data_IF_640893739009
#
_entry.id   IF_640893739009
#
_cell.length_a   1.000
_cell.length_b   1.000
_cell.length_c   1.000
_cell.angle_alpha   90.00
_cell.angle_beta   90.00
_cell.angle_gamma   90.00
#
_symmetry.space_group_name_H-M   'P 1'
#
loop_
_entity.id
_entity.type
_entity.pdbx_description
1 polymer ?
#
# COMPACT_ATOMS: atom_id res chain seq x y z
N UNK A 1 46.65 2.60 2.71
CA UNK A 1 46.85 1.34 2.03
C UNK A 1 46.10 1.71 0.30
N UNK A 2 46.99 1.41 -1.03
CA UNK A 2 46.73 1.41 -1.87
C UNK A 2 45.37 0.90 -2.35
N UNK A 3 44.85 0.94 -3.66
CA UNK A 3 43.99 0.35 -3.88
C UNK A 3 44.03 -0.78 -4.55
N UNK A 4 45.15 -1.12 -5.68
CA UNK A 4 45.64 -2.14 -5.70
C UNK A 4 46.11 -3.46 -4.82
N UNK A 5 46.60 -2.38 -3.52
CA UNK A 5 46.87 -3.51 -2.41
C UNK A 5 45.78 -4.67 -2.19
N UNK A 6 44.87 -3.45 -2.10
CA UNK A 6 43.34 -3.97 -1.27
C UNK A 6 42.67 -5.37 -2.45
N UNK A 7 43.08 -4.33 -3.28
CA UNK A 7 41.92 -5.64 -4.60
C UNK A 7 42.94 -6.61 -4.61
N UNK A 8 44.27 -6.77 -4.57
CA UNK A 8 45.14 -8.11 -4.68
C UNK A 8 44.79 -8.63 -3.34
N UNK A 9 44.74 -8.46 -2.32
CA UNK A 9 44.56 -8.73 -1.13
C UNK A 9 43.11 -9.91 -1.22
N UNK A 10 42.17 -8.87 -1.68
CA UNK A 10 41.18 -9.67 -1.36
C UNK A 10 40.80 -10.66 -2.86
N UNK A 11 41.37 -10.13 -4.09
CA UNK A 11 41.27 -11.61 -5.15
C UNK A 11 41.93 -12.96 -3.82
N UNK A 12 42.82 -12.55 -3.36
CA UNK A 12 44.09 -13.86 -3.29
C UNK A 12 42.95 -14.39 -1.86
N UNK A 13 42.10 -13.48 -1.41
CA UNK A 13 41.60 -14.67 0.13
C UNK A 13 39.89 -14.65 -0.07
N UNK A 14 39.50 -14.34 -1.46
CA UNK A 14 38.19 -14.96 -1.85
C UNK A 14 38.21 -16.49 -2.46
N UNK A 15 39.89 -17.00 -2.73
CA UNK A 15 39.90 -18.12 -2.92
C UNK A 15 39.92 -19.22 -2.46
N UNK A 16 40.32 -18.24 -1.25
CA UNK A 16 40.58 -19.43 0.57
C UNK A 16 39.35 -20.43 0.98
N UNK A 17 39.23 -21.56 0.64
CA UNK A 17 38.71 -22.36 1.17
C UNK A 17 37.76 -22.15 2.77
N UNK A 18 39.17 -22.15 3.68
CA UNK A 18 38.11 -21.93 4.72
C UNK A 18 37.44 -20.45 5.41
N UNK A 19 36.53 -20.21 5.22
CA UNK A 19 35.95 -19.02 5.47
C UNK A 19 36.35 -18.71 6.89
N UNK A 20 36.64 -19.18 7.88
CA UNK A 20 37.03 -18.37 9.27
C UNK A 20 38.54 -18.09 9.36
N UNK A 21 39.35 -17.98 7.93
CA UNK A 21 40.11 -17.75 8.48
C UNK A 21 40.83 -16.61 8.68
N UNK A 22 41.89 -16.44 9.43
CA UNK A 22 42.11 -14.97 10.07
C UNK A 22 42.08 -13.83 9.02
N UNK A 23 42.96 -14.51 7.33
CA UNK A 23 42.86 -13.67 6.00
C UNK A 23 41.96 -13.13 5.33
N UNK A 24 40.81 -14.09 5.79
CA UNK A 24 39.20 -13.48 5.27
C UNK A 24 38.92 -12.51 6.44
N UNK A 25 39.42 -13.02 7.65
CA UNK A 25 38.64 -11.76 8.98
C UNK A 25 38.86 -10.60 8.47
N UNK A 26 40.40 -10.23 7.93
CA UNK A 26 41.67 -9.05 7.52
C UNK A 26 41.12 -8.55 6.24
N UNK A 27 40.57 -9.38 5.33
CA UNK A 27 39.99 -8.28 4.37
C UNK A 27 38.49 -7.94 5.01
N UNK A 28 37.72 -8.64 5.58
CA UNK A 28 37.14 -8.13 5.53
C UNK A 28 36.82 -6.20 6.55
N UNK A 29 37.85 -6.44 7.33
CA UNK A 29 38.35 -5.52 7.97
C UNK A 29 38.31 -4.47 7.49
N UNK A 30 39.87 -4.81 6.29
CA UNK A 30 40.09 -3.94 5.57
C UNK A 30 38.96 -3.38 4.51
N UNK A 31 38.27 -4.08 3.84
CA UNK A 31 36.95 -3.31 2.92
C UNK A 31 35.98 -2.81 3.85
N UNK A 32 35.54 -3.01 5.02
CA UNK A 32 35.13 -2.07 6.01
C UNK A 32 35.66 -0.23 6.35
N UNK A 33 36.96 -0.54 6.71
CA UNK A 33 37.80 0.45 6.09
C UNK A 33 38.19 1.07 5.30
N UNK A 34 38.28 0.80 4.08
CA UNK A 34 37.89 1.29 2.93
C UNK A 34 36.42 1.80 2.34
N UNK A 35 35.49 1.73 3.23
CA UNK A 35 34.52 2.54 2.76
C UNK A 35 34.42 4.08 3.18
N UNK A 36 35.34 3.91 3.95
CA UNK A 36 35.51 5.72 5.07
C UNK A 36 36.47 6.28 3.93
N UNK A 37 37.19 5.41 3.12
CA UNK A 37 38.18 6.32 2.07
C UNK A 37 37.82 7.51 1.41
N UNK A 38 38.51 8.50 0.94
CA UNK A 38 38.11 9.28 0.12
C UNK A 38 38.02 9.22 -0.99
N UNK A 39 38.41 8.03 -1.50
CA UNK A 39 38.55 7.60 -3.61
C UNK A 39 37.46 6.84 -3.32
N UNK A 40 36.61 7.28 -4.19
CA UNK A 40 35.58 7.17 -4.61
C UNK A 40 35.54 5.58 -5.32
N UNK A 41 36.74 4.89 -5.82
CA UNK A 41 37.01 3.74 -6.62
C UNK A 41 37.23 2.90 -5.33
N UNK A 42 37.43 3.15 -4.27
CA UNK A 42 37.81 2.09 -3.19
C UNK A 42 36.36 2.20 -2.12
N UNK A 43 35.40 3.14 -2.15
CA UNK A 43 34.61 2.47 -1.79
C UNK A 43 33.70 2.04 -2.59
N UNK A 44 33.76 1.88 -4.06
CA UNK A 44 32.98 1.16 -4.91
C UNK A 44 33.22 -0.47 -4.69
N UNK A 45 34.80 -0.55 -4.89
CA UNK A 45 34.95 -1.56 -4.30
C UNK A 45 35.35 -2.05 -3.13
N UNK A 46 35.23 -1.57 -2.12
CA UNK A 46 34.37 -1.95 -0.87
C UNK A 46 32.71 -2.65 -0.64
N UNK A 47 32.02 -1.89 -1.40
CA UNK A 47 30.63 -2.11 -1.38
C UNK A 47 30.39 -3.40 -1.95
N UNK A 48 31.19 -3.52 -3.03
CA UNK A 48 31.04 -5.09 -4.55
C UNK A 48 31.83 -6.25 -3.53
N UNK A 49 32.36 -6.19 -2.36
CA UNK A 49 33.12 -7.34 -2.09
C UNK A 49 32.97 -7.25 -0.68
N UNK A 50 32.32 -6.41 0.29
CA UNK A 50 32.18 -6.88 1.80
C UNK A 50 30.73 -7.86 1.72
N UNK A 51 30.26 -8.00 0.84
CA UNK A 51 29.19 -9.30 0.83
C UNK A 51 30.02 -10.97 0.52
N UNK A 52 31.05 -10.78 0.05
CA UNK A 52 31.56 -12.29 0.03
C UNK A 52 32.51 -12.44 1.24
N UNK A 53 32.13 -11.64 1.88
CA UNK A 53 33.12 -12.16 3.05
C UNK A 53 31.86 -11.87 4.72
N UNK A 54 30.72 -11.63 4.49
CA UNK A 54 29.57 -11.22 5.31
C UNK A 54 29.32 -12.23 5.91
N UNK A 55 28.99 -13.28 5.60
CA UNK A 55 28.59 -14.49 6.50
C UNK A 55 29.63 -15.57 6.96
N UNK A 56 30.79 -15.09 6.97
CA UNK A 56 32.09 -15.71 7.13
C UNK A 56 31.91 -15.52 9.24
N UNK A 57 31.75 -14.45 9.28
CA UNK A 57 32.01 -13.62 10.57
C UNK A 57 30.75 -13.07 10.97
N UNK A 58 30.11 -13.74 11.63
CA UNK A 58 28.49 -13.31 12.24
C UNK A 58 28.83 -12.01 13.54
N UNK A 59 29.80 -12.28 14.22
CA UNK A 59 30.49 -11.54 15.22
C UNK A 59 31.18 -9.95 14.33
N UNK A 60 31.17 -9.82 13.29
CA UNK A 60 31.37 -8.46 12.37
C UNK A 60 30.45 -8.05 11.21
N UNK A 61 29.18 -8.72 11.54
CA UNK A 61 28.45 -8.37 10.54
C UNK A 61 27.44 -6.91 10.98
N UNK A 62 27.09 -6.56 12.15
CA UNK A 62 26.73 -5.61 12.61
C UNK A 62 27.89 -4.76 12.14
N UNK A 63 28.82 -4.38 12.21
CA UNK A 63 29.80 -3.19 11.90
C UNK A 63 30.15 -3.22 10.11
N UNK A 64 29.82 -4.46 9.25
CA UNK A 64 30.19 -4.84 8.02
C UNK A 64 28.28 -3.86 7.38
N UNK A 65 27.56 -4.54 7.98
CA UNK A 65 26.00 -3.31 7.55
C UNK A 65 26.51 -2.31 7.33
N UNK A 66 26.78 -1.38 8.87
CA UNK A 66 26.73 0.35 9.32
C UNK A 66 27.81 1.08 8.22
N UNK A 67 28.82 -0.26 7.79
CA UNK A 67 29.61 0.68 7.22
C UNK A 67 28.96 0.70 5.38
N UNK A 68 28.10 -0.53 5.17
CA UNK A 68 27.08 -0.51 3.92
C UNK A 68 26.39 1.08 4.31
N UNK A 69 25.95 0.92 5.15
CA UNK A 69 24.83 2.25 5.45
C UNK A 69 25.50 4.03 5.37
N UNK A 70 26.49 3.46 5.65
CA UNK A 70 27.75 4.84 5.34
C UNK A 70 27.59 4.85 4.13
N UNK A 71 27.78 4.38 3.14
CA UNK A 71 27.99 3.91 1.84
C UNK A 71 27.01 4.52 1.09
N UNK A 72 25.62 4.63 1.29
CA UNK A 72 23.96 4.72 0.89
C UNK A 72 23.86 6.14 1.57
N UNK A 73 25.01 7.06 2.05
CA UNK A 73 24.63 8.48 2.37
C UNK A 73 25.72 9.15 1.55
N UNK A 74 26.53 7.91 0.79
CA UNK A 74 27.80 9.03 0.46
C UNK A 74 27.81 10.29 -0.68
N UNK A 75 28.35 11.32 -0.89
CA UNK A 75 28.07 12.44 -1.64
C UNK A 75 28.24 12.06 -2.80
N UNK A 76 28.72 10.62 -3.45
CA UNK A 76 28.62 10.07 -4.52
C UNK A 76 27.23 9.24 -5.36
N UNK A 77 26.34 9.55 -6.12
CA UNK A 77 25.46 8.79 -6.04
C UNK A 77 25.88 7.38 -7.01
N UNK A 78 27.01 7.50 -7.47
CA UNK A 78 28.07 6.09 -8.08
C UNK A 78 28.32 4.87 -6.57
N UNK A 79 28.86 5.61 -5.61
CA UNK A 79 29.01 5.11 -4.33
C UNK A 79 27.54 4.68 -3.30
N UNK A 80 26.55 5.50 -3.66
CA UNK A 80 25.15 5.33 -3.02
C UNK A 80 24.62 4.01 -4.17
N UNK A 81 24.45 3.91 -5.21
CA UNK A 81 24.68 2.92 -5.72
C UNK A 81 25.10 1.55 -5.83
N UNK A 82 26.30 1.43 -5.61
CA UNK A 82 26.94 0.65 -4.83
C UNK A 82 26.95 0.14 -3.26
N UNK A 83 26.45 0.81 -2.80
CA UNK A 83 25.61 0.64 -1.41
C UNK A 83 24.52 -0.23 -1.42
N UNK A 84 23.50 0.32 -2.37
CA UNK A 84 22.19 -0.07 -2.48
C UNK A 84 22.55 -1.68 -2.77
N UNK A 85 23.31 -1.94 -3.73
CA UNK A 85 23.16 -3.20 -4.41
C UNK A 85 24.03 -4.34 -3.49
N UNK A 86 24.98 -3.70 -2.33
CA UNK A 86 25.49 -4.68 -1.25
C UNK A 86 24.11 -4.78 -0.22
N UNK A 87 23.57 -4.00 0.41
CA UNK A 87 22.21 -4.33 0.99
C UNK A 87 21.32 -5.26 0.39
N UNK A 88 21.56 -5.22 -0.88
CA UNK A 88 20.28 -6.64 -1.27
C UNK A 88 21.10 -7.87 -1.08
N UNK A 89 22.49 -7.44 -1.57
CA UNK A 89 23.37 -9.00 -1.99
C UNK A 89 23.37 -9.42 -0.26
N UNK A 90 23.57 -8.71 0.67
CA UNK A 90 23.50 -8.80 1.98
C UNK A 90 22.05 -9.20 2.52
N UNK A 91 21.14 -8.87 2.68
CA UNK A 91 19.45 -9.14 2.12
C UNK A 91 19.54 -10.55 1.71
N UNK A 92 20.13 -11.01 0.79
CA UNK A 92 19.68 -11.97 0.27
C UNK A 92 21.10 -13.46 1.15
N UNK A 93 22.20 -12.92 1.67
CA UNK A 93 22.69 -13.59 2.28
C UNK A 93 22.12 -14.06 3.26
N UNK A 94 21.87 -13.26 4.37
CA UNK A 94 21.53 -13.28 5.61
C UNK A 94 19.70 -12.73 5.95
N UNK A 95 19.24 -13.31 5.81
CA UNK A 95 17.42 -13.70 5.90
C UNK A 95 17.31 -12.18 7.13
N UNK A 96 17.95 -12.68 8.10
CA UNK A 96 17.63 -11.78 9.11
C UNK A 96 17.66 -10.00 9.00
N UNK A 97 18.69 -9.64 8.12
CA UNK A 97 18.20 -8.50 7.55
C UNK A 97 17.62 -7.65 6.68
N UNK A 98 16.91 -8.54 6.13
CA UNK A 98 15.47 -8.45 5.09
C UNK A 98 14.73 -7.28 5.36
N UNK A 99 14.58 -7.17 6.67
CA UNK A 99 13.25 -6.23 7.46
C UNK A 99 14.02 -5.02 7.70
N UNK A 100 15.33 -4.50 8.23
CA UNK A 100 16.00 -3.66 8.30
C UNK A 100 16.48 -2.91 6.81
N UNK A 101 16.93 -3.67 6.42
CA UNK A 101 17.62 -3.65 4.90
C UNK A 101 16.27 -3.30 4.26
N UNK A 102 15.35 -3.87 3.95
CA UNK A 102 13.96 -2.94 2.99
C UNK A 102 13.69 -1.85 3.91
N UNK A 103 13.35 -1.96 5.19
CA UNK A 103 13.27 -0.07 6.07
C UNK A 103 14.24 0.85 5.24
N UNK A 104 15.48 1.09 5.01
CA UNK A 104 16.33 1.58 4.41
C UNK A 104 16.09 1.75 3.28
N UNK A 105 15.86 1.12 2.39
CA UNK A 105 15.34 0.68 1.34
C UNK A 105 14.00 1.97 0.63
N UNK A 106 12.96 1.30 1.90
CA UNK A 106 11.88 2.14 1.34
C UNK A 106 12.23 3.72 1.27
N UNK A 107 13.21 4.37 2.77
CA UNK A 107 13.33 5.57 2.61
C UNK A 107 14.21 6.05 1.71
N UNK A 108 14.99 5.57 1.19
CA UNK A 108 15.44 5.95 -0.15
C UNK A 108 14.85 5.95 -1.58
N UNK A 109 13.75 5.28 -1.18
CA UNK A 109 12.74 6.13 -2.29
C UNK A 109 12.40 7.77 -2.64
N UNK A 110 13.25 8.47 -1.71
CA UNK A 110 13.18 9.94 -1.33
C UNK A 110 14.36 10.25 -2.25
N UNK A 111 14.83 9.62 -2.97
CA UNK A 111 16.07 10.35 -3.89
C UNK A 111 15.55 11.27 -4.47
N UNK A 112 16.02 12.31 -4.67
CA UNK A 112 16.21 13.11 -6.04
C UNK A 112 17.04 12.94 -7.38
N UNK A 113 17.76 11.52 -7.36
CA UNK A 113 17.57 11.16 -8.55
C UNK A 113 17.41 9.87 -9.05
N UNK A 114 16.83 10.15 -10.13
CA UNK A 114 15.85 9.11 -10.79
C UNK A 114 16.28 7.50 -11.19
N UNK A 115 17.97 7.56 -11.62
CA UNK A 115 18.46 6.73 -11.57
C UNK A 115 18.86 5.73 -9.93
N UNK A 116 18.63 6.08 -8.67
CA UNK A 116 18.55 5.77 -7.71
C UNK A 116 17.26 5.16 -7.46
N UNK A 117 16.06 6.24 -8.03
CA UNK A 117 14.94 5.94 -7.08
C UNK A 117 14.60 4.35 -8.00
N UNK A 118 14.99 4.41 -9.61
CA UNK A 118 14.71 3.17 -10.39
C UNK A 118 15.54 2.03 -9.72
N UNK A 119 16.49 2.04 -9.13
CA UNK A 119 17.66 0.96 -8.60
C UNK A 119 17.27 0.56 -6.80
N UNK A 120 16.38 1.96 -5.95
CA UNK A 120 16.02 1.40 -5.23
C UNK A 120 14.27 0.21 -5.81
N UNK A 121 13.43 0.75 -6.30
CA UNK A 121 12.48 -0.09 -6.76
C UNK A 121 12.84 -1.56 -6.96
N UNK A 122 13.98 -1.52 -7.86
CA UNK A 122 14.67 -2.90 -7.92
C UNK A 122 14.72 -3.72 -6.94
N UNK A 123 15.70 -3.02 -6.36
CA UNK A 123 15.95 -3.45 -4.45
C UNK A 123 14.93 -4.11 -3.72
N UNK A 124 14.18 -3.29 -3.82
CA UNK A 124 12.58 -3.63 -3.28
C UNK A 124 11.94 -4.74 -3.84
N UNK A 125 11.93 -4.54 -5.32
CA UNK A 125 11.25 -5.75 -5.72
C UNK A 125 12.37 -7.04 -5.33
N UNK A 126 13.62 -7.17 -5.56
CA UNK A 126 14.35 -8.18 -5.06
C UNK A 126 14.17 -8.52 -3.55
N UNK A 127 13.99 -8.17 -2.33
CA UNK A 127 13.63 -8.22 -1.58
C UNK A 127 11.82 -8.57 -1.07
N UNK A 128 10.82 -8.26 -2.09
CA UNK A 128 9.63 -9.53 -2.37
C UNK A 128 10.32 -10.53 -2.42
N UNK A 129 11.45 -11.03 -3.37
CA UNK A 129 11.86 -12.02 -3.27
C UNK A 129 12.34 -13.21 -2.54
N UNK A 130 12.61 -12.30 -1.82
CA UNK A 130 14.09 -12.50 -0.44
C UNK A 130 12.72 -13.45 1.04
N UNK A 131 12.03 -12.44 1.25
CA UNK A 131 10.39 -12.15 1.95
C UNK A 131 9.37 -11.15 1.89
N UNK A 132 8.50 -12.04 0.94
CA UNK A 132 7.39 -10.65 0.71
C UNK A 132 6.34 -10.54 1.69
N UNK A 133 6.71 -11.25 2.92
CA UNK A 133 5.71 -11.07 4.02
C UNK A 133 6.52 -10.18 4.63
N UNK A 134 7.45 -10.28 5.15
CA UNK A 134 8.53 -8.87 6.10
C UNK A 134 8.50 -7.80 4.76
N UNK A 135 8.87 -8.11 4.09
CA UNK A 135 8.87 -6.82 2.94
C UNK A 135 7.46 -6.18 2.78
N UNK A 136 6.23 -6.36 2.37
CA UNK A 136 5.26 -6.23 3.21
C UNK A 136 4.87 -5.39 4.36
N UNK A 137 5.14 -6.43 5.24
CA UNK A 137 4.95 -5.53 6.40
C UNK A 137 5.92 -4.08 6.98
N UNK A 138 7.02 -4.18 6.50
CA UNK A 138 7.66 -2.86 5.95
C UNK A 138 6.98 -1.66 5.42
N UNK A 139 6.62 -2.14 4.42
CA UNK A 139 5.53 -1.10 3.43
C UNK A 139 4.80 -0.82 3.94
N UNK A 140 3.54 -1.82 4.67
CA UNK A 140 2.57 -1.60 5.24
C UNK A 140 2.94 -0.28 6.41
N UNK A 141 4.03 -0.40 7.34
CA UNK A 141 4.71 0.51 8.33
C UNK A 141 4.27 1.69 8.08
N UNK A 142 5.12 1.88 6.74
CA UNK A 142 5.39 2.94 6.59
C UNK A 142 3.80 4.08 5.70
N UNK A 143 2.70 2.98 5.68
CA UNK A 143 1.62 3.54 5.21
C UNK A 143 1.06 3.91 6.32
N UNK A 144 0.84 3.35 7.83
CA UNK A 144 -0.09 3.18 8.72
C UNK A 144 -0.05 4.91 9.16
N UNK A 145 -0.36 5.57 9.32
CA UNK A 145 -0.31 6.96 9.89
C UNK A 145 -0.02 6.67 11.50
N UNK A 146 1.29 7.14 12.13
CA UNK A 146 1.35 6.83 13.70
C UNK A 146 0.39 7.52 14.29
N UNK A 147 0.05 7.68 15.50
CA UNK A 147 -0.95 7.89 16.54
C UNK A 147 -0.48 9.08 16.77
N UNK A 148 0.58 9.25 16.97
CA UNK A 148 0.64 11.44 18.10
C UNK A 148 2.22 11.38 17.35
N UNK A 149 1.97 11.64 15.89
CA UNK A 149 2.69 12.69 15.16
C UNK A 149 2.58 14.27 15.39
N UNK A 150 3.20 14.88 15.79
CA UNK A 150 2.97 16.61 16.37
C UNK A 150 3.91 17.48 15.52
N UNK A 151 4.88 16.81 15.09
CA UNK A 151 5.63 18.03 14.16
C UNK A 151 5.57 17.48 13.25
N UNK A 152 4.74 19.10 12.16
CA UNK A 152 4.49 19.52 10.50
C UNK A 152 5.62 18.71 10.10
N UNK A 153 7.04 18.93 9.84
CA UNK A 153 7.95 18.55 9.42
C UNK A 153 7.65 16.94 8.68
N UNK A 154 8.19 16.48 10.27
CA UNK A 154 7.74 14.94 9.97
C UNK A 154 6.60 14.34 9.60
N UNK A 155 5.52 15.23 9.83
CA UNK A 155 4.55 14.68 9.15
C UNK A 155 4.51 15.11 7.55
N UNK A 156 5.15 15.91 7.33
CA UNK A 156 5.03 16.35 5.53
C UNK A 156 5.73 14.85 5.20
N UNK A 157 7.17 14.59 5.76
CA UNK A 157 8.08 13.89 5.28
C UNK A 157 7.09 12.34 5.10
N UNK A 158 6.72 12.06 6.50
CA UNK A 158 5.82 10.83 6.59
C UNK A 158 4.87 10.89 4.77
N UNK A 159 4.47 11.60 4.59
CA UNK A 159 3.40 11.76 3.92
C UNK A 159 4.17 11.47 1.99
N UNK A 160 4.69 12.61 2.32
CA UNK A 160 5.66 11.98 0.82
C UNK A 160 6.03 10.66 0.91
N UNK A 161 6.82 10.04 1.79
CA UNK A 161 6.71 8.57 1.91
C UNK A 161 5.90 7.77 1.27
N UNK A 162 5.01 8.07 2.01
CA UNK A 162 3.84 7.02 2.12
C UNK A 162 3.43 7.44 0.89
N UNK A 163 3.26 8.59 0.00
CA UNK A 163 2.73 8.43 -1.88
C UNK A 163 3.88 7.35 -2.60
N UNK A 164 5.38 7.96 -2.26
CA UNK A 164 6.79 6.80 -3.03
C UNK A 164 6.00 5.25 -2.68
N UNK A 165 5.73 5.08 -1.38
CA UNK A 165 5.50 3.74 -1.08
C UNK A 165 4.43 3.04 -2.26
N UNK A 166 3.05 3.79 -1.70
CA UNK A 166 1.47 3.56 -2.88
C UNK A 166 1.82 3.78 -4.10
N UNK A 167 2.38 4.74 -4.38
CA UNK A 167 3.75 4.59 -6.20
C UNK A 167 3.80 3.50 -6.18
N UNK A 168 4.84 2.75 -5.33
CA UNK A 168 5.54 1.60 -5.62
C UNK A 168 4.71 0.32 -5.83
N UNK A 169 3.98 -0.02 -4.40
CA UNK A 169 2.99 -1.06 -4.97
C UNK A 169 2.28 -0.97 -5.68
N UNK A 170 1.50 0.07 -6.42
CA UNK A 170 0.50 -0.10 -7.54
C UNK A 170 1.20 -0.18 -8.84
N UNK A 171 2.56 0.20 -9.23
CA UNK A 171 3.34 -0.03 -10.23
C UNK A 171 3.85 -1.55 -10.03
N UNK A 172 3.78 -2.27 -9.20
CA UNK A 172 4.21 -3.41 -9.27
C UNK A 172 3.00 -4.36 -9.25
N UNK A 173 1.73 -3.90 -8.96
CA UNK A 173 0.60 -4.46 -9.23
C UNK A 173 -0.13 -4.83 -10.31
N UNK A 174 0.62 -3.36 -11.36
CA UNK A 174 0.54 -3.31 -12.77
C UNK A 174 0.97 -4.17 -13.21
N UNK A 175 2.13 -3.97 -13.34
CA UNK A 175 2.86 -5.20 -13.72
C UNK A 175 3.20 -6.63 -13.55
N UNK A 176 2.27 -6.89 -12.66
CA UNK A 176 2.07 -8.16 -12.10
C UNK A 176 2.96 -9.03 -10.80
N UNK A 177 4.15 -8.53 -10.55
CA UNK A 177 5.31 -8.72 -9.91
C UNK A 177 4.67 -8.64 -8.57
N UNK A 178 3.94 -7.57 -8.03
CA UNK A 178 3.44 -7.81 -6.69
C UNK A 178 2.58 -9.50 -6.60
N UNK A 179 1.59 -9.64 -7.25
CA UNK A 179 0.82 -10.76 -7.64
C UNK A 179 1.56 -12.17 -7.60
N UNK A 180 3.10 -12.23 -8.04
CA UNK A 180 4.03 -13.24 -8.12
C UNK A 180 4.62 -13.73 -6.89
N UNK A 181 5.09 -12.87 -6.10
CA UNK A 181 5.12 -12.61 -4.69
C UNK A 181 3.81 -13.17 -3.46
N UNK A 182 2.85 -12.53 -3.82
CA UNK A 182 2.11 -12.76 -3.16
C UNK A 182 0.74 -13.91 -3.45
N UNK A 183 0.98 -15.42 -3.60
CA UNK A 183 0.37 -16.73 -3.80
C UNK A 183 -1.38 -15.89 -3.06
N UNK A 184 -2.27 -16.01 -4.01
CA UNK A 184 -3.68 -15.89 -3.06
C UNK A 184 -3.94 -16.44 -1.65
N UNK A 185 -4.35 -16.32 -0.35
CA UNK A 185 -4.17 -16.82 1.09
C UNK A 185 -2.89 -17.15 1.43
N UNK A 186 -2.20 -16.16 1.21
CA UNK A 186 -0.96 -16.71 1.47
C UNK A 186 -0.57 -15.41 2.85
N UNK A 187 0.90 -15.81 3.41
CA UNK A 187 1.33 -15.19 4.65
C UNK A 187 1.48 -13.77 4.28
N UNK A 188 1.51 -13.21 2.94
CA UNK A 188 2.45 -12.47 2.35
C UNK A 188 1.13 -11.72 1.72
N UNK A 189 -0.09 -11.99 1.25
CA UNK A 189 -1.25 -11.32 0.89
C UNK A 189 -2.32 -10.93 2.20
N UNK A 190 -1.85 -11.80 3.19
CA UNK A 190 -2.57 -11.39 4.71
C UNK A 190 -1.71 -10.17 4.95
N UNK A 191 -0.32 -9.85 4.87
CA UNK A 191 0.17 -8.77 5.73
C UNK A 191 0.03 -7.35 4.93
N UNK A 192 -0.38 -7.38 3.77
CA UNK A 192 -0.64 -6.45 2.77
C UNK A 192 -2.10 -6.14 3.18
N UNK A 193 -2.97 -6.78 3.50
CA UNK A 193 -4.40 -6.62 3.16
C UNK A 193 -4.74 -6.08 4.50
N UNK A 194 -4.32 -6.63 5.47
CA UNK A 194 -4.45 -6.50 7.17
C UNK A 194 -4.04 -5.16 7.45
N UNK A 195 -2.34 -4.64 6.99
CA UNK A 195 -1.82 -3.33 6.80
C UNK A 195 -2.29 -2.05 5.97
N UNK A 196 -3.00 -2.19 4.83
CA UNK A 196 -3.66 -1.48 4.10
C UNK A 196 -5.17 -1.40 4.99
N UNK A 197 -5.91 -2.03 4.78
CA UNK A 197 -7.35 -2.15 5.37
C UNK A 197 -6.80 -1.33 7.48
N UNK A 198 -5.79 -1.88 7.63
CA UNK A 198 -5.72 -1.06 9.27
C UNK A 198 -5.62 0.34 9.28
N UNK A 199 -4.80 0.48 7.88
CA UNK A 199 -4.56 2.31 7.90
C UNK A 199 -5.66 3.02 7.36
N UNK A 200 -6.67 2.57 6.54
CA UNK A 200 -8.23 3.31 6.21
C UNK A 200 -8.76 3.82 7.34
N UNK A 201 -8.88 3.61 8.83
CA UNK A 201 -9.34 4.49 9.72
C UNK A 201 -8.70 6.16 9.91
N UNK A 202 -7.39 5.91 9.43
CA UNK A 202 -6.70 7.06 10.13
C UNK A 202 -6.17 7.93 9.33
N UNK A 203 -6.41 7.66 7.61
CA UNK A 203 -5.89 8.00 6.23
C UNK A 203 -6.55 9.07 6.00
N UNK A 204 -5.97 10.24 5.10
CA UNK A 204 -6.97 11.41 3.96
C UNK A 204 -7.48 11.00 3.22
N UNK A 205 -8.58 11.52 2.41
CA UNK A 205 -9.92 10.94 1.86
C UNK A 205 -8.72 10.62 0.78
N UNK A 206 -7.99 10.91 0.15
CA UNK A 206 -6.77 10.89 -1.57
C UNK A 206 -6.30 9.14 -0.97
N UNK A 207 -5.59 9.09 0.05
CA UNK A 207 -4.50 8.11 0.41
C UNK A 207 -5.66 6.72 0.48
N UNK A 208 -6.71 6.91 1.16
CA UNK A 208 -7.86 6.18 1.27
C UNK A 208 -8.57 5.77 -0.11
N UNK A 209 -8.96 6.55 -1.31
CA UNK A 209 -9.46 6.28 -2.19
C UNK A 209 -8.22 5.55 -3.37
N UNK A 210 -7.03 5.69 -3.20
CA UNK A 210 -6.00 5.08 -3.74
C UNK A 210 -6.14 3.60 -3.37
N UNK A 211 -6.08 3.37 -2.04
CA UNK A 211 -5.62 2.18 -1.51
C UNK A 211 -6.60 1.23 -2.09
N UNK A 212 -8.38 1.97 -1.76
CA UNK A 212 -9.52 1.30 -1.79
C UNK A 212 -9.48 0.66 -3.39
N UNK A 213 -9.17 1.93 -4.24
CA UNK A 213 -9.48 1.62 -6.24
C UNK A 213 -8.39 1.29 -6.84
N UNK A 214 -6.86 1.18 -6.35
CA UNK A 214 -5.88 1.02 -7.28
C UNK A 214 -5.17 -0.12 -6.82
N UNK A 215 -5.55 -0.41 -5.40
CA UNK A 215 -5.05 -1.48 -4.47
C UNK A 215 -5.59 -2.84 -4.01
N UNK A 216 -6.50 -2.60 -3.14
CA UNK A 216 -7.26 -3.12 -2.76
C UNK A 216 -8.56 -4.53 -3.60
N UNK A 217 -9.08 -3.45 -4.63
CA UNK A 217 -10.04 -3.71 -5.16
C UNK A 217 -9.32 -4.62 -6.55
N UNK A 218 -8.09 -4.51 -6.85
CA UNK A 218 -7.35 -5.18 -7.84
C UNK A 218 -6.75 -6.59 -7.95
N UNK A 219 -6.54 -6.96 -5.38
CA UNK A 219 -6.45 -8.41 -4.85
C UNK A 219 -7.74 -9.58 -5.51
N UNK A 220 -7.43 -10.61 -5.36
CA UNK A 220 -7.99 -11.58 -5.36
C UNK A 220 -8.60 -11.96 -4.85
N UNK A 221 -8.05 -11.44 -3.45
CA UNK A 221 -9.01 -12.34 -2.12
C UNK A 221 -10.51 -11.65 -2.06
N UNK A 222 -10.86 -10.62 -2.66
CA UNK A 222 -11.77 -10.22 -3.30
C UNK A 222 -13.12 -11.16 -4.22
N UNK A 223 -12.86 -12.31 -4.63
CA UNK A 223 -13.56 -12.43 -5.45
C UNK A 223 -13.79 -14.15 -5.04
N UNK A 224 -13.77 -13.90 -3.72
CA UNK A 224 -14.81 -14.78 -2.69
C UNK A 224 -14.84 -14.47 -1.28
N UNK A 225 -16.43 -14.64 -0.48
CA UNK A 225 -16.64 -14.02 0.59
C UNK A 225 -15.58 -14.45 1.62
N UNK A 226 -14.78 -13.56 1.84
CA UNK A 226 -14.23 -14.10 3.06
C UNK A 226 -13.80 -12.90 4.57
N UNK A 227 -13.26 -13.21 5.76
CA UNK A 227 -12.76 -12.35 6.65
C UNK A 227 -12.41 -11.15 6.27
N UNK A 228 -11.46 -10.80 5.75
CA UNK A 228 -10.86 -10.18 4.81
C UNK A 228 -11.63 -8.81 4.14
N UNK A 229 -12.88 -9.47 3.70
CA UNK A 229 -13.68 -8.36 2.80
C UNK A 229 -14.35 -7.97 3.42
N UNK A 230 -14.90 -8.89 4.61
CA UNK A 230 -16.27 -8.52 5.65
C UNK A 230 -15.13 -7.20 6.37
N UNK A 231 -14.14 -7.28 6.84
CA UNK A 231 -13.24 -6.46 7.68
C UNK A 231 -13.19 -4.91 6.83
N UNK A 232 -12.85 -5.35 5.42
CA UNK A 232 -12.76 -4.41 4.53
C UNK A 232 -13.86 -3.78 4.41
N UNK A 233 -15.16 -4.01 4.31
CA UNK A 233 -16.61 -3.86 3.87
C UNK A 233 -17.33 -2.68 5.02
N UNK A 234 -16.35 -3.20 6.32
CA UNK A 234 -17.21 -2.50 7.45
C UNK A 234 -16.28 -1.32 7.53
N UNK A 235 -14.74 -1.02 7.67
CA UNK A 235 -13.63 -0.05 7.54
C UNK A 235 -14.58 0.57 6.24
N UNK A 236 -14.93 0.41 5.30
CA UNK A 236 -15.26 1.07 3.71
C UNK A 236 -16.34 2.35 4.44
N UNK A 237 -17.53 1.28 4.54
CA UNK A 237 -18.43 1.58 5.53
C UNK A 237 -18.69 2.50 6.98
N UNK A 238 -18.04 2.73 7.23
CA UNK A 238 -17.59 3.74 8.54
C UNK A 238 -17.31 4.60 8.40
N UNK A 239 -16.22 4.75 7.19
CA UNK A 239 -15.69 6.05 6.24
C UNK A 239 -16.49 6.90 5.41
N UNK A 240 -17.80 5.99 4.81
CA UNK A 240 -18.38 6.72 4.12
C UNK A 240 -19.85 7.52 5.20
N UNK A 241 -20.01 6.58 5.89
CA UNK A 241 -20.74 7.12 7.65
C UNK A 241 -20.19 8.63 7.88
N UNK A 242 -18.36 8.58 8.16
CA UNK A 242 -18.09 9.95 8.63
C UNK A 242 -18.02 11.21 7.55
N UNK A 243 -17.84 10.44 6.19
CA UNK A 243 -18.22 11.68 5.12
C UNK A 243 -19.72 12.05 4.85
N UNK A 244 -20.49 11.32 5.08
CA UNK A 244 -22.14 11.96 5.12
C UNK A 244 -22.14 12.54 6.33
N UNK A 245 -21.39 12.21 7.51
CA UNK A 245 -21.77 13.17 8.36
C UNK A 245 -21.28 14.13 8.35
N UNK A 246 -19.79 15.08 7.57
CA UNK A 246 -19.55 15.95 7.51
C UNK A 246 -20.08 16.89 6.33
N UNK A 247 -20.41 15.92 5.05
CA UNK A 247 -21.40 16.39 4.32
C UNK A 247 -22.84 17.44 4.46
N UNK A 248 -23.27 16.44 5.50
CA UNK A 248 -24.28 17.19 6.67
C UNK A 248 -24.32 18.26 7.29
N UNK A 249 -23.12 18.79 7.95
CA UNK A 249 -22.88 19.10 9.09
C UNK A 249 -22.31 20.76 7.93
N UNK A 250 -21.56 20.66 6.79
CA UNK A 250 -21.33 21.50 5.93
C UNK A 250 -22.68 22.26 5.03
N UNK A 251 -23.12 22.96 5.38
CA UNK A 251 -24.23 24.00 4.42
C UNK A 251 -23.08 24.72 3.32
N UNK A 252 -23.75 24.54 2.09
CA UNK A 252 -22.95 25.47 1.11
C UNK A 252 -23.81 26.41 1.02
N UNK A 253 -22.97 27.32 1.67
CA UNK A 253 -23.43 28.99 1.88
C UNK A 253 -24.47 29.30 0.97
N UNK A 254 -24.26 29.13 -0.25
CA UNK A 254 -24.34 30.21 -1.81
C UNK A 254 -25.91 29.38 -2.18
N UNK A 255 -26.10 28.80 -2.13
CA UNK A 255 -27.41 27.74 -2.96
C UNK A 255 -28.26 27.12 -1.93
N UNK A 256 -28.02 26.86 -0.71
CA UNK A 256 -29.21 26.50 0.24
C UNK A 256 -29.19 24.49 0.05
N UNK A 257 -28.59 23.81 -0.81
CA UNK A 257 -28.44 22.52 -0.95
C UNK A 257 -26.86 21.94 -0.82
N UNK A 258 -27.23 20.63 -0.46
CA UNK A 258 -25.93 20.07 0.26
C UNK A 258 -25.65 19.17 -0.77
N UNK A 259 -23.98 19.32 -0.71
CA UNK A 259 -23.44 18.44 -1.93
C UNK A 259 -22.50 17.13 -1.08
N UNK A 260 -23.21 16.18 -1.79
CA UNK A 260 -22.21 14.99 -1.18
C UNK A 260 -20.33 14.81 -1.73
N UNK A 261 -20.10 15.27 -1.56
CA UNK A 261 -18.65 15.85 -2.35
C UNK A 261 -17.55 15.13 -1.48
N UNK A 262 -17.87 14.67 -0.13
CA UNK A 262 -17.43 13.36 0.28
C UNK A 262 -17.65 12.19 0.57
N UNK A 263 -18.69 12.55 0.22
CA UNK A 263 -19.47 10.54 0.39
C UNK A 263 -19.18 10.13 -0.96
N UNK A 264 -19.68 10.88 -1.90
CA UNK A 264 -19.80 10.26 -3.05
C UNK A 264 -18.46 8.76 -3.78
N UNK A 265 -17.34 9.75 -3.39
CA UNK A 265 -16.36 8.59 -3.94
C UNK A 265 -16.68 7.00 -3.10
N UNK A 266 -17.01 7.19 -1.98
CA UNK A 266 -17.79 6.16 -1.19
C UNK A 266 -18.35 5.04 -1.70
N UNK A 267 -20.04 5.83 -2.78
CA UNK A 267 -20.48 5.37 -2.58
C UNK A 267 -20.48 4.19 -4.26
N UNK A 268 -19.44 4.59 -4.80
CA UNK A 268 -18.89 4.11 -6.11
C UNK A 268 -18.22 2.59 -4.73
N UNK A 269 -17.21 3.04 -4.26
CA UNK A 269 -16.44 2.02 -3.39
C UNK A 269 -17.39 1.06 -2.54
N UNK A 270 -18.50 1.59 -2.29
CA UNK A 270 -19.79 0.35 -1.33
C UNK A 270 -20.39 -0.59 -2.31
N UNK A 271 -20.64 0.22 -3.60
CA UNK A 271 -21.32 -0.74 -4.69
C UNK A 271 -19.91 -1.70 -5.42
N UNK A 272 -19.24 -1.66 -5.67
CA UNK A 272 -18.08 -2.20 -5.87
C UNK A 272 -18.09 -3.83 -4.71
N UNK A 273 -17.98 -2.94 -3.59
CA UNK A 273 -17.49 -3.96 -2.56
C UNK A 273 -18.60 -5.16 -2.23
N UNK A 274 -19.40 -4.63 -1.97
CA UNK A 274 -20.94 -5.14 -1.52
C UNK A 274 -21.47 -5.83 -2.70
N UNK A 275 -21.70 -5.55 -4.00
CA UNK A 275 -22.67 -5.52 -4.67
C UNK A 275 -21.78 -6.55 -5.73
N UNK A 276 -20.79 -5.55 -6.34
CA UNK A 276 -19.39 -6.71 -7.52
C UNK A 276 -18.71 -7.39 -6.76
N UNK A 277 -18.45 -7.50 -5.84
CA UNK A 277 -17.42 -8.35 -4.94
C UNK A 277 -18.66 -9.35 -3.64
N UNK A 278 -18.98 -9.07 -3.38
CA UNK A 278 -20.28 -10.03 -2.81
C UNK A 278 -19.58 -9.86 -1.24
N UNK A 279 -19.23 -8.68 -0.79
CA UNK A 279 -17.96 -8.76 0.81
C UNK A 279 -19.38 -8.04 1.54
N UNK A 280 -19.19 -8.16 2.75
CA UNK A 280 -20.02 -7.63 3.82
C UNK A 280 -21.53 -7.82 3.67
N UNK A 281 -22.44 -7.55 5.10
CA UNK A 281 -23.84 -7.72 4.95
C UNK A 281 -24.62 -6.77 4.14
N UNK A 282 -25.27 -6.83 2.76
CA UNK A 282 -26.40 -5.79 2.49
C UNK A 282 -27.15 -5.10 3.62
N UNK A 283 -27.75 -6.08 4.45
CA UNK A 283 -28.54 -4.67 5.59
C UNK A 283 -27.78 -4.01 5.79
N UNK A 284 -26.42 -3.86 6.15
CA UNK A 284 -25.59 -2.50 6.68
C UNK A 284 -25.25 -1.70 5.44
N UNK A 285 -25.46 -1.97 4.26
CA UNK A 285 -25.34 -0.83 3.46
C UNK A 285 -26.47 -0.41 3.14
N UNK A 286 -27.50 -1.15 3.04
CA UNK A 286 -29.36 -0.55 3.47
C UNK A 286 -29.16 0.48 4.55
N UNK A 287 -28.70 -0.02 5.65
CA UNK A 287 -29.01 1.31 6.83
C UNK A 287 -27.89 1.82 6.83
N UNK A 288 -27.15 2.13 5.65
CA UNK A 288 -26.41 3.43 5.60
C UNK A 288 -27.28 4.45 4.44
N UNK A 289 -28.16 3.67 3.61
CA UNK A 289 -29.15 4.38 2.82
C UNK A 289 -30.07 4.97 3.30
N UNK A 290 -30.31 4.44 4.85
CA UNK A 290 -31.40 5.09 5.69
C UNK A 290 -31.63 6.11 5.84
N UNK A 291 -30.41 7.45 6.33
CA UNK A 291 -30.49 8.50 6.76
C UNK A 291 -30.68 9.29 5.51
N UNK A 292 -30.39 8.94 4.55
CA UNK A 292 -30.08 10.12 3.08
C UNK A 292 -31.15 9.59 2.23
N UNK A 293 -32.19 8.53 2.22
CA UNK A 293 -33.57 8.50 1.47
C UNK A 293 -34.55 8.87 1.92
N UNK A 294 -34.33 9.22 3.20
CA UNK A 294 -35.75 10.02 4.12
C UNK A 294 -36.00 11.35 3.32
N UNK A 295 -37.54 11.64 2.65
CA UNK A 295 -37.65 13.00 1.91
C UNK A 295 -37.28 14.13 2.27
N UNK A 296 -37.35 14.53 3.34
CA UNK A 296 -36.25 15.67 4.06
C UNK A 296 -34.71 15.66 3.75
N UNK A 297 -33.92 14.70 3.53
CA UNK A 297 -32.62 14.82 3.39
C UNK A 297 -32.23 14.90 2.38
N UNK A 298 -33.34 13.78 1.10
CA UNK A 298 -33.27 13.44 -0.01
C UNK A 298 -32.91 14.36 -1.17
N UNK A 299 -34.20 15.85 -0.37
CA UNK A 299 -34.95 16.95 -1.07
C UNK A 299 -33.71 18.00 -0.75
N UNK A 300 -33.08 17.59 0.26
CA UNK A 300 -32.00 18.73 0.65
C UNK A 300 -30.78 18.94 0.15
N UNK A 301 -30.17 17.65 -0.77
CA UNK A 301 -29.10 17.36 -1.87
C UNK A 301 -29.20 17.83 -3.12
N UNK A 302 -28.25 18.13 -3.71
CA UNK A 302 -28.28 18.52 -4.96
C UNK A 302 -28.88 17.66 -5.71
N UNK A 303 -29.35 17.85 -7.26
CA UNK A 303 -30.45 17.04 -8.09
C UNK A 303 -29.43 15.71 -8.59
N UNK A 304 -28.29 16.24 -8.98
CA UNK A 304 -26.80 15.11 -9.39
C UNK A 304 -26.74 14.26 -8.02
N UNK A 305 -26.31 14.41 -7.21
CA UNK A 305 -26.30 13.70 -6.06
C UNK A 305 -27.16 12.81 -5.49
N UNK A 306 -28.68 13.29 -5.46
CA UNK A 306 -30.14 12.27 -5.57
C UNK A 306 -29.69 11.17 -6.26
N UNK A 307 -29.87 11.58 -7.58
CA UNK A 307 -29.70 10.67 -8.82
C UNK A 307 -28.28 9.80 -8.66
N UNK A 308 -27.49 10.23 -8.51
CA UNK A 308 -25.96 8.67 -7.51
C UNK A 308 -26.23 8.27 -6.54
N UNK A 309 -27.06 8.77 -5.61
CA UNK A 309 -27.07 7.99 -4.52
C UNK A 309 -28.84 7.13 -4.75
N UNK A 310 -29.88 7.56 -5.82
CA UNK A 310 -30.19 6.39 -6.17
C UNK A 310 -30.40 5.59 -7.10
N UNK A 311 -29.64 5.71 -8.19
CA UNK A 311 -29.14 4.90 -8.82
C UNK A 311 -27.79 3.54 -7.75
N UNK A 312 -27.28 3.90 -6.95
CA UNK A 312 -26.73 3.13 -6.35
C UNK A 312 -27.29 2.12 -5.19
N UNK A 313 -28.45 2.67 -4.63
CA UNK A 313 -29.39 2.07 -4.25
C UNK A 313 -30.38 0.99 -4.42
N UNK A 314 -30.48 1.32 -6.23
CA UNK A 314 -31.06 0.49 -7.06
C UNK A 314 -30.42 -0.45 -7.36
N UNK A 315 -29.03 -0.12 -7.81
CA UNK A 315 -28.09 -1.43 -7.75
C UNK A 315 -28.29 -2.52 -6.64
N UNK A 316 -27.73 -1.56 -5.34
CA UNK A 316 -28.48 -2.77 -4.29
C UNK A 316 -29.33 -3.58 -4.04
N UNK A 317 -30.68 -2.67 -4.11
CA UNK A 317 -31.74 -3.56 -4.65
C UNK A 317 -31.95 -4.35 -5.41
N UNK A 318 -31.46 -4.36 -6.79
CA UNK A 318 -30.83 -5.39 -7.46
C UNK A 318 -30.48 -6.40 -6.98
N UNK A 319 -29.18 -6.29 -6.65
CA UNK A 319 -28.46 -7.52 -5.93
C UNK A 319 -29.26 -8.47 -4.82
N UNK A 320 -29.90 -7.82 -4.03
CA UNK A 320 -30.81 -8.28 -3.08
C UNK A 320 -31.66 -9.20 -3.72
N UNK A 321 -31.43 -10.25 -3.47
CA UNK A 321 -32.65 -11.64 -4.01
C UNK A 321 -33.66 -11.82 -3.36
N UNK A 322 -33.61 -10.97 -1.94
CA UNK A 322 -35.09 -11.39 -1.36
C UNK A 322 -35.55 -9.79 -0.86
N UNK A 323 -36.81 -9.81 -0.32
CA UNK A 323 -36.96 -8.60 0.27
C UNK A 323 -37.26 -8.36 1.96
N UNK A 324 -35.77 -8.05 2.11
CA UNK A 324 -35.67 -8.06 3.67
C UNK A 324 -36.58 -6.75 4.21
N UNK A 325 -37.46 -7.14 5.80
CA UNK A 325 -37.77 -6.41 6.08
C UNK A 325 -37.07 -4.54 6.87
N UNK A 326 -35.58 -4.36 6.07
CA UNK A 326 -34.65 -3.09 6.41
C UNK A 326 -35.40 -2.64 4.63
N UNK A 327 -35.54 -3.41 3.85
CA UNK A 327 -35.56 -2.92 1.95
C UNK A 327 -36.87 -2.21 2.24
N UNK A 328 -37.90 -3.01 2.69
CA UNK A 328 -39.12 -2.54 2.75
C UNK A 328 -39.81 -1.43 3.52
N UNK A 329 -39.08 -1.20 4.43
CA UNK A 329 -38.82 -0.01 4.76
C UNK A 329 -38.52 1.32 4.29
N UNK A 330 -36.93 0.90 3.71
CA UNK A 330 -36.99 2.19 2.85
C UNK A 330 -37.44 2.32 1.78
N UNK A 331 -37.96 1.68 0.80
CA UNK A 331 -38.66 2.03 -0.12
C UNK A 331 -40.08 2.56 0.29
N UNK A 332 -40.06 2.56 1.52
CA UNK A 332 -41.53 3.59 2.49
C UNK A 332 -40.98 4.67 2.53
N UNK A 333 -39.92 4.96 2.73
CA UNK A 333 -39.45 6.18 3.18
C UNK A 333 -38.75 7.21 2.11
N UNK A 334 -38.70 6.56 0.69
CA UNK A 334 -38.65 7.06 -0.49
C UNK A 334 -39.76 8.04 -1.10
N UNK A 335 -39.65 8.79 -2.24
CA UNK A 335 -40.40 9.33 -2.31
C UNK A 335 -40.44 8.84 -3.95
N UNK A 336 -39.95 8.16 -4.24
CA UNK A 336 -39.38 7.33 -5.52
C UNK A 336 -39.79 5.90 -5.64
N UNK A 337 -40.20 5.87 -6.76
CA UNK A 337 -40.58 4.50 -7.06
C UNK A 337 -39.60 3.45 -7.88
N UNK A 338 -39.46 2.52 -7.40
CA UNK A 338 -38.33 1.53 -8.21
C UNK A 338 -39.21 0.56 -8.91
N UNK A 339 -38.78 0.95 -9.82
CA UNK A 339 -39.36 -0.67 -10.75
C UNK A 339 -37.88 -1.67 -11.34
N UNK A 340 -37.37 -2.57 -10.88
CA UNK A 340 -36.62 -3.81 -10.88
C UNK A 340 -37.19 -4.90 -12.07
N UNK A 341 -36.92 -4.45 -13.11
CA UNK A 341 -37.61 -5.63 -14.53
C UNK A 341 -35.94 -6.72 -14.53
N UNK A 342 -36.05 -7.69 -14.21
CA UNK A 342 -35.12 -8.91 -14.12
C UNK A 342 -35.53 -9.59 -15.82
N UNK A 343 -35.05 -9.27 -16.92
CA UNK A 343 -35.14 -9.84 -18.27
C UNK A 343 -34.22 -11.14 -18.40
N UNK A 344 -34.92 -11.89 -19.10
CA UNK A 344 -34.30 -13.28 -19.64
C UNK A 344 -33.05 -12.91 -20.15
N UNK A 345 -31.85 -13.74 -19.84
CA UNK A 345 -30.65 -14.51 -20.30
C UNK A 345 -30.10 -13.55 -21.37
N UNK A 346 -30.54 -12.86 -22.52
CA UNK A 346 -29.94 -12.66 -23.74
C UNK A 346 -29.95 -10.51 -23.90
N UNK A 347 -30.39 -9.63 -23.08
CA UNK A 347 -30.21 -8.16 -23.34
C UNK A 347 -29.66 -7.62 -21.54
N UNK A 348 -28.85 -5.96 -21.62
CA UNK A 348 -28.73 -6.05 -20.40
C UNK A 348 -29.80 -5.61 -19.81
N UNK A 349 -30.32 -5.61 -18.46
CA UNK A 349 -31.40 -5.18 -17.72
C UNK A 349 -31.40 -4.02 -17.75
N UNK A 350 -32.84 -3.27 -18.15
CA UNK A 350 -33.38 -2.00 -17.89
C UNK A 350 -33.91 -1.82 -16.62
N UNK A 351 -32.98 -0.87 -15.54
CA UNK A 351 -33.43 -0.51 -14.32
C UNK A 351 -34.13 0.68 -14.59
N UNK A 352 -35.45 0.90 -14.07
CA UNK A 352 -36.74 2.15 -14.32
C UNK A 352 -37.09 2.47 -12.97
N UNK A 353 -36.54 4.24 -12.99
CA UNK A 353 -36.32 5.00 -11.97
C UNK A 353 -37.38 5.72 -12.26
N UNK A 354 -39.05 5.64 -11.05
CA UNK A 354 -40.09 6.41 -11.68
C UNK A 354 -39.98 7.39 -10.20
N UNK A 355 -40.62 8.67 -11.14
CA UNK A 355 -40.45 9.60 -9.77
C UNK A 355 -41.91 9.64 -9.75
N UNK A 356 -42.49 9.59 -8.62
CA UNK A 356 -43.63 9.95 -8.26
C UNK A 356 -43.81 11.11 -8.05
N UNK A 357 -44.30 12.23 -8.78
CA UNK A 357 -44.31 13.66 -8.55
C UNK A 357 -46.21 13.61 -7.71
#
# INVERSE_FOLDING_TARGET
MEERELQVLVRRTKTISDKTSSSRRSALKQLVQATRSSNVSLKIFAAKNIPDFFQDFPEAEEDAINAVYDLCEDQMSSVRMAGYNALVQMSRLEKKWVKRNADVLVQLLQSDDPNEVTMVRKALVDHLQFDSRVTLGVLCDQVVPPDDLADPEELAMRNSLRTLVLSFVIGELKKGQLIRYMAPGSEAEDTLVNGLISAIPKLGETDTQVILKDILTQLQFLDTPCPHGTTLSQSVLQRAKSALFDDHMNLDAQNGTRSLNKTRPYLDMLSVIFISKRQGNLEDLFNFYTPILGKTVLSSISTEDQLIVLRHFAEALHACKSNPPSVIRLLNLTPFFFEVRRTSLLQPCILNIYICV
#
